data_IF_694904938601
#
_entry.id   IF_694904938601
#
_cell.length_a   1.000
_cell.length_b   1.000
_cell.length_c   1.000
_cell.angle_alpha   90.00
_cell.angle_beta   90.00
_cell.angle_gamma   90.00
#
_symmetry.space_group_name_H-M   'P 1'
#
loop_
_entity.id
_entity.type
_entity.pdbx_description
1 polymer ?
#
# COMPACT_ATOMS: atom_id res chain seq x y z
N UNK A 1 -5.00 9.79 0.77
CA UNK A 1 -4.09 8.77 1.71
C UNK A 1 -3.04 7.75 0.91
N UNK A 2 -2.87 7.21 -0.30
CA UNK A 2 -3.13 6.35 -0.70
C UNK A 2 -1.33 6.43 -1.25
N UNK A 3 -1.54 7.60 -2.38
CA UNK A 3 -0.11 7.96 -2.86
C UNK A 3 0.58 8.95 -2.17
N UNK A 4 0.38 9.44 -0.89
CA UNK A 4 0.64 10.51 0.16
C UNK A 4 2.56 10.28 0.27
N UNK A 5 2.79 9.43 0.29
CA UNK A 5 3.80 8.73 0.23
C UNK A 5 5.13 9.38 -1.13
N UNK A 6 4.57 9.20 -2.79
CA UNK A 6 4.88 9.13 -3.74
C UNK A 6 5.38 10.31 -4.50
N UNK A 7 4.05 11.86 -3.46
CA UNK A 7 4.91 12.84 -3.66
C UNK A 7 6.38 13.55 -3.64
N UNK A 8 6.94 14.11 -4.95
CA UNK A 8 8.36 14.12 -4.53
C UNK A 8 8.39 15.12 -3.75
N UNK A 9 7.71 16.47 -3.42
CA UNK A 9 8.16 17.03 -2.83
C UNK A 9 8.43 16.65 -1.06
N UNK A 10 7.68 15.47 -0.79
CA UNK A 10 7.54 15.40 0.82
C UNK A 10 9.05 14.32 0.79
N UNK A 11 9.25 13.74 -0.14
CA UNK A 11 10.63 12.93 -0.24
C UNK A 11 11.70 13.11 1.26
N UNK A 12 11.65 14.75 1.05
CA UNK A 12 13.34 15.39 1.98
C UNK A 12 12.48 15.27 3.38
N UNK A 13 10.93 15.24 3.58
CA UNK A 13 10.49 15.82 4.70
C UNK A 13 10.46 14.29 5.98
N UNK A 14 10.30 14.62 6.90
CA UNK A 14 9.85 13.81 8.29
C UNK A 14 9.10 12.30 8.10
N UNK A 15 9.65 11.71 7.73
CA UNK A 15 8.71 10.08 7.41
C UNK A 15 7.85 9.59 8.45
N UNK A 16 7.94 10.35 9.99
CA UNK A 16 6.75 9.98 10.86
C UNK A 16 5.84 11.12 10.53
N UNK A 17 5.88 12.52 9.92
CA UNK A 17 5.25 13.50 9.53
C UNK A 17 4.36 13.06 8.53
N UNK A 18 4.66 12.29 7.52
CA UNK A 18 3.82 11.75 6.65
C UNK A 18 3.13 10.28 6.75
N UNK A 19 3.83 10.00 7.62
CA UNK A 19 2.84 8.56 8.99
C UNK A 19 1.91 9.04 9.21
N UNK A 20 1.85 10.21 9.45
CA UNK A 20 0.55 11.34 10.82
C UNK A 20 -0.01 11.53 9.80
N UNK A 21 0.11 11.87 8.64
CA UNK A 21 -0.59 12.74 7.32
C UNK A 21 -1.75 11.48 6.61
N UNK A 22 -0.77 10.16 6.20
CA UNK A 22 -1.03 8.95 6.05
C UNK A 22 -2.30 8.12 6.84
N UNK A 23 -2.18 8.22 7.89
CA UNK A 23 -3.12 7.82 9.19
C UNK A 23 -4.22 9.35 8.83
N UNK A 24 -3.78 10.01 9.31
CA UNK A 24 -5.10 11.25 9.26
C UNK A 24 -5.96 11.24 8.41
N UNK A 25 -5.43 11.04 7.23
CA UNK A 25 -6.11 11.16 5.97
C UNK A 25 -6.94 9.97 5.81
N UNK A 26 -6.91 8.60 6.50
CA UNK A 26 -7.08 7.34 6.11
C UNK A 26 -8.45 7.71 7.21
N UNK A 27 -8.16 8.01 8.45
CA UNK A 27 -8.80 8.07 9.53
C UNK A 27 -10.19 9.08 9.26
N UNK A 28 -9.90 10.38 9.02
CA UNK A 28 -11.20 11.38 8.06
C UNK A 28 -11.87 10.14 7.45
N UNK A 29 -11.39 9.72 5.90
CA UNK A 29 -12.08 9.22 5.21
C UNK A 29 -12.96 7.64 6.03
N UNK A 30 -12.44 7.44 7.02
CA UNK A 30 -13.43 6.50 7.72
C UNK A 30 -14.66 7.14 8.55
N UNK A 31 -14.17 8.21 9.36
CA UNK A 31 -15.73 8.62 9.88
C UNK A 31 -16.58 9.55 8.32
N UNK A 32 -16.30 9.65 7.79
CA UNK A 32 -16.67 9.97 6.78
C UNK A 32 -17.65 8.83 6.13
N UNK A 33 -17.20 7.30 5.94
CA UNK A 33 -17.67 6.05 5.45
C UNK A 33 -18.63 6.02 6.69
N UNK A 34 -18.34 5.69 7.98
CA UNK A 34 -19.06 5.41 8.98
C UNK A 34 -20.47 6.41 8.76
N UNK A 35 -20.28 7.61 9.09
CA UNK A 35 -21.59 8.82 8.80
C UNK A 35 -22.19 8.46 7.72
N UNK A 36 -21.59 8.00 6.76
CA UNK A 36 -22.70 7.55 5.31
C UNK A 36 -22.75 6.14 5.33
N UNK A 37 -22.37 5.41 6.47
CA UNK A 37 -23.95 3.95 6.30
C UNK A 37 -24.48 4.51 7.43
N UNK A 38 -24.32 5.07 8.68
CA UNK A 38 -25.24 5.54 9.52
C UNK A 38 -26.23 5.83 8.99
N UNK A 39 -26.47 7.59 7.62
CA UNK A 39 -27.53 7.47 7.07
C UNK A 39 -27.98 6.56 6.42
N UNK A 40 -27.59 5.64 4.91
CA UNK A 40 -27.88 4.29 4.89
C UNK A 40 -28.94 4.10 5.84
N UNK A 41 -28.57 2.88 6.65
CA UNK A 41 -29.40 2.58 7.45
C UNK A 41 -30.53 3.08 8.08
N UNK A 42 -30.22 4.48 8.75
CA UNK A 42 -31.68 5.36 9.48
C UNK A 42 -33.02 5.82 8.33
N UNK A 43 -32.35 5.90 7.10
CA UNK A 43 -32.86 5.88 5.90
C UNK A 43 -33.96 5.01 5.62
N UNK A 44 -32.79 3.70 5.85
CA UNK A 44 -34.12 2.38 5.23
C UNK A 44 -34.66 1.83 6.31
N UNK A 45 -33.96 2.13 7.34
CA UNK A 45 -34.87 1.87 9.11
C UNK A 45 -36.53 3.11 8.86
N UNK A 46 -36.28 4.34 8.91
CA UNK A 46 -37.50 5.69 8.39
C UNK A 46 -38.49 4.82 7.48
N UNK A 47 -37.96 4.40 6.32
CA UNK A 47 -38.83 3.72 5.41
C UNK A 47 -39.08 2.63 5.46
N UNK A 48 -38.95 2.22 6.58
CA UNK A 48 -39.68 0.31 6.55
C UNK A 48 -38.76 -0.55 5.13
N UNK A 49 -37.32 -0.15 4.82
CA UNK A 49 -36.78 -0.82 3.77
C UNK A 49 -36.18 -1.87 4.61
N UNK A 50 -36.10 -3.25 3.98
CA UNK A 50 -34.93 -3.75 4.54
C UNK A 50 -33.35 -3.48 4.55
N UNK A 51 -32.73 -4.09 5.23
CA UNK A 51 -31.21 -3.42 4.86
C UNK A 51 -30.09 -4.99 4.92
N UNK A 52 -29.53 -4.75 4.06
CA UNK A 52 -28.12 -5.82 3.94
C UNK A 52 -29.49 -7.02 2.85
N UNK A 53 -29.52 -6.58 1.84
CA UNK A 53 -29.86 -7.63 0.75
C UNK A 53 -29.57 -7.38 -0.60
N UNK A 54 -29.20 -6.36 -0.96
CA UNK A 54 -28.12 -6.14 -2.09
C UNK A 54 -26.66 -6.66 -1.73
N UNK A 55 -26.18 -6.99 -3.38
CA UNK A 55 -24.92 -7.11 -3.44
C UNK A 55 -24.31 -5.42 -3.10
N UNK A 56 -24.24 -4.62 -3.70
CA UNK A 56 -24.20 -3.55 -2.88
C UNK A 56 -23.71 -3.26 -1.79
N UNK A 57 -24.64 -3.48 -0.49
CA UNK A 57 -24.47 -3.26 0.86
C UNK A 57 -24.01 -4.34 0.98
N UNK A 58 -23.06 -6.03 0.76
CA UNK A 58 -22.45 -7.01 1.33
C UNK A 58 -20.93 -6.10 0.75
N UNK A 59 -20.67 -5.87 -0.40
CA UNK A 59 -19.51 -5.24 -0.39
C UNK A 59 -18.98 -3.90 0.04
N UNK A 60 -19.96 -3.04 0.13
CA UNK A 60 -19.81 -2.16 0.69
C UNK A 60 -19.52 -2.23 2.18
N UNK A 61 -20.03 -3.25 3.22
CA UNK A 61 -19.82 -3.18 4.41
C UNK A 61 -18.55 -4.11 4.99
N UNK A 62 -18.52 -4.92 3.70
CA UNK A 62 -16.91 -5.88 3.77
C UNK A 62 -16.30 -4.89 3.59
N UNK A 63 -16.04 -3.89 2.78
CA UNK A 63 -14.73 -2.69 2.30
C UNK A 63 -14.69 -1.96 3.49
N UNK A 64 -16.22 -1.40 4.44
CA UNK A 64 -15.59 -0.37 5.47
C UNK A 64 -15.37 -1.34 6.70
N UNK A 65 -15.35 -2.90 6.83
CA UNK A 65 -15.22 -3.64 7.91
C UNK A 65 -13.02 -4.15 7.83
N UNK A 66 -13.02 -4.14 6.31
CA UNK A 66 -11.57 -4.37 5.87
C UNK A 66 -10.67 -3.16 6.23
N UNK A 67 -11.18 -1.81 5.90
CA UNK A 67 -10.51 -0.52 5.80
C UNK A 67 -10.45 -0.33 7.07
N UNK A 68 -11.24 -0.63 8.31
CA UNK A 68 -11.59 -0.53 9.98
C UNK A 68 -9.97 -1.43 10.07
N UNK A 69 -9.88 -2.84 9.83
CA UNK A 69 -9.11 -3.51 10.31
C UNK A 69 -7.60 -3.04 9.37
N UNK A 70 -7.84 -2.98 8.64
CA UNK A 70 -6.56 -1.89 7.85
C UNK A 70 -5.63 -0.48 8.31
N UNK A 71 -6.81 -0.11 8.67
CA UNK A 71 -6.27 1.32 9.88
C UNK A 71 -5.91 0.90 11.05
N UNK A 72 -6.42 0.25 11.89
CA UNK A 72 -6.32 -0.09 13.50
C UNK A 72 -4.66 -0.73 13.40
N UNK A 73 -4.49 -1.91 12.21
CA UNK A 73 -3.38 -2.95 12.19
C UNK A 73 -2.26 -1.67 11.90
N UNK A 74 -2.25 -0.59 10.57
CA UNK A 74 -1.83 0.52 10.00
C UNK A 74 -1.24 0.86 11.25
N UNK A 75 -2.17 1.94 12.18
CA UNK A 75 -1.59 2.19 13.44
C UNK A 75 -1.06 1.89 14.36
N UNK A 76 -1.48 0.33 14.57
CA UNK A 76 -0.54 -0.52 15.67
C UNK A 76 0.93 -0.88 15.09
N UNK A 77 0.78 -1.04 14.20
CA UNK A 77 2.20 -1.76 13.64
C UNK A 77 3.22 -0.54 13.22
N UNK A 78 2.66 0.06 12.09
CA UNK A 78 3.60 1.18 11.40
C UNK A 78 3.69 2.72 11.98
N UNK A 79 2.78 3.01 12.97
CA UNK A 79 2.63 4.54 13.40
C UNK A 79 3.64 4.57 14.98
N UNK A 80 2.70 3.08 15.52
CA UNK A 80 3.48 3.11 17.09
C UNK A 80 4.83 2.39 16.90
N UNK A 81 5.49 3.09 18.10
CA UNK A 81 6.91 2.54 18.15
C UNK A 81 7.24 0.75 18.47
N UNK A 82 6.12 0.47 19.15
CA UNK A 82 6.36 -1.32 19.67
C UNK A 82 6.56 -2.48 18.75
N UNK A 83 5.57 -2.01 17.61
CA UNK A 83 6.28 -3.23 16.76
C UNK A 83 7.55 -3.80 16.42
N UNK A 84 7.98 -5.06 15.94
CA UNK A 84 9.52 -5.41 15.97
C UNK A 84 9.82 -5.26 14.18
N UNK A 85 10.91 -5.01 13.99
CA UNK A 85 11.50 -4.92 12.98
C UNK A 85 10.64 -5.85 11.77
N UNK A 86 10.96 -6.85 12.02
CA UNK A 86 10.71 -8.35 11.23
C UNK A 86 9.34 -8.43 10.96
N UNK A 87 8.41 -8.05 12.15
CA UNK A 87 6.76 -8.04 11.81
C UNK A 87 6.24 -6.58 10.65
N UNK A 88 6.79 -5.89 11.01
CA UNK A 88 7.15 -4.93 9.90
C UNK A 88 7.12 -5.12 8.52
N UNK A 89 8.23 -5.91 8.21
CA UNK A 89 8.51 -6.25 7.26
C UNK A 89 7.63 -7.05 6.34
N UNK A 90 7.40 -8.29 7.56
CA UNK A 90 6.23 -9.02 6.96
C UNK A 90 4.90 -8.42 6.48
N UNK A 91 4.87 -7.66 6.88
CA UNK A 91 3.09 -6.89 6.91
C UNK A 91 3.45 -6.04 6.26
N UNK A 92 4.16 -5.27 5.72
CA UNK A 92 4.48 -4.39 4.81
C UNK A 92 3.72 -4.69 3.16
N UNK A 93 3.73 -5.78 2.32
CA UNK A 93 3.39 -5.91 1.10
C UNK A 93 1.85 -6.74 1.02
N UNK A 94 1.42 -7.16 2.90
CA UNK A 94 -0.04 -7.23 3.17
C UNK A 94 -0.60 -6.08 2.80
N UNK A 95 -0.04 -5.17 3.81
CA UNK A 95 -0.84 -3.45 3.71
C UNK A 95 -0.62 -2.85 2.35
N UNK A 96 0.16 -2.83 2.02
CA UNK A 96 0.29 -2.27 0.52
C UNK A 96 -0.89 -2.92 -0.32
N UNK A 97 -1.07 -4.18 -0.82
CA UNK A 97 -1.79 -4.74 -1.35
C UNK A 97 -3.15 -4.53 -0.91
N UNK A 98 -3.63 -5.06 0.14
CA UNK A 98 -4.57 -4.90 1.05
C UNK A 98 -5.47 -3.27 0.83
N UNK A 99 -4.41 -2.22 0.95
CA UNK A 99 -5.13 -1.33 0.77
C UNK A 99 -5.50 -1.06 -0.50
N UNK A 100 -4.98 -1.57 -1.35
CA UNK A 100 -4.67 -1.06 -2.94
C UNK A 100 -6.65 -2.09 -3.39
N UNK A 101 -6.79 -2.92 -3.03
CA UNK A 101 -7.60 -3.83 -3.33
C UNK A 101 -8.98 -3.05 -2.91
N UNK A 102 -8.68 -2.98 -1.06
CA UNK A 102 -9.99 -2.38 -0.63
C UNK A 102 -10.58 -1.04 -1.76
N UNK A 103 -9.35 -0.45 -1.71
CA UNK A 103 -9.77 1.00 -2.78
C UNK A 103 -10.70 0.40 -4.13
N UNK A 104 -10.09 -0.79 -4.46
CA UNK A 104 -10.64 -1.16 -6.00
C UNK A 104 -12.26 -1.01 -5.99
N UNK A 105 -12.79 -2.00 -3.96
CA UNK A 105 -13.77 -2.49 -4.00
C UNK A 105 -14.62 -1.71 -3.69
N UNK A 106 -13.92 -0.38 -3.17
CA UNK A 106 -15.29 0.83 -2.69
C UNK A 106 -15.39 1.17 -3.79
N UNK A 107 -14.80 1.20 -4.95
CA UNK A 107 -15.24 2.05 -6.52
C UNK A 107 -15.54 0.99 -6.82
N UNK A 108 -15.62 -0.18 -7.12
CA UNK A 108 -16.80 -0.69 -7.45
C UNK A 108 -18.15 -0.78 -6.78
N UNK A 109 -17.94 -0.92 -5.62
CA UNK A 109 -19.10 -0.70 -4.60
C UNK A 109 -20.03 0.90 -5.04
N UNK A 110 -19.52 1.70 -5.02
CA UNK A 110 -19.71 3.28 -5.45
C UNK A 110 -20.08 2.96 -6.92
N UNK A 111 -19.99 1.82 -7.72
CA UNK A 111 -20.50 1.82 -9.07
C UNK A 111 -21.93 1.14 -8.91
N UNK A 112 -21.94 0.22 -7.97
CA UNK A 112 -23.15 -0.65 -7.80
C UNK A 112 -24.17 0.29 -7.70
N UNK A 113 -23.67 0.83 -6.32
CA UNK A 113 -24.29 1.66 -5.61
C UNK A 113 -25.17 3.01 -6.36
N UNK A 114 -24.15 4.05 -7.28
CA UNK A 114 -24.74 4.77 -8.25
C UNK A 114 -25.98 3.60 -9.08
N UNK A 115 -25.58 2.63 -9.77
CA UNK A 115 -26.55 1.63 -10.59
C UNK A 115 -27.60 1.95 -9.85
N UNK A 116 -27.98 0.54 -8.41
CA UNK A 116 -28.74 0.81 -8.04
C UNK A 116 -30.22 2.05 -7.63
N UNK A 117 -29.20 3.52 -7.42
CA UNK A 117 -30.34 4.22 -6.77
C UNK A 117 -30.70 4.76 -8.11
N UNK A 118 -29.92 4.81 -9.54
CA UNK A 118 -30.41 5.37 -10.66
C UNK A 118 -31.75 3.95 -11.40
N UNK A 119 -31.46 3.38 -11.35
CA UNK A 119 -32.76 2.30 -11.14
C UNK A 119 -33.71 2.65 -10.21
N UNK A 120 -33.29 2.72 -9.19
CA UNK A 120 -34.85 2.90 -8.21
C UNK A 120 -35.52 4.26 -7.91
N UNK A 121 -34.71 5.47 -8.52
CA UNK A 121 -35.43 7.11 -8.70
C UNK A 121 -35.56 7.00 -10.13
N UNK A 122 -35.25 6.69 -11.38
CA UNK A 122 -35.61 7.31 -12.68
C UNK A 122 -36.59 5.57 -13.17
N UNK A 123 -38.00 6.61 -12.46
CA UNK A 123 -38.97 5.31 -13.08
C UNK A 123 -39.64 5.77 -14.14
N UNK A 124 -40.01 7.67 -14.29
CA UNK A 124 -40.41 8.33 -15.23
C UNK A 124 -39.88 9.70 -15.37
N UNK A 125 -38.84 10.00 -16.34
CA UNK A 125 -38.69 9.20 -17.28
C UNK A 125 -37.89 8.61 -16.87
N UNK A 126 -38.56 6.82 -17.30
CA UNK A 126 -37.34 5.80 -17.21
C UNK A 126 -35.61 5.78 -17.44
N UNK A 127 -34.65 5.47 -16.47
CA UNK A 127 -33.63 5.43 -16.72
C UNK A 127 -32.96 4.56 -18.32
N UNK A 128 -33.69 3.66 -18.80
CA UNK A 128 -33.28 3.66 -20.66
C UNK A 128 -33.74 4.68 -21.48
N UNK A 129 -34.48 5.57 -21.13
CA UNK A 129 -34.79 6.78 -21.77
C UNK A 129 -33.45 8.22 -21.99
N UNK A 130 -32.32 7.80 -21.20
CA UNK A 130 -31.17 8.07 -20.82
C UNK A 130 -31.34 10.36 -20.46
N UNK A 131 -32.37 10.41 -19.30
CA UNK A 131 -32.56 11.33 -18.61
C UNK A 131 -31.56 12.34 -18.49
N UNK A 132 -31.57 13.49 -18.62
CA UNK A 132 -30.15 14.36 -17.96
C UNK A 132 -29.55 13.99 -16.91
N UNK A 133 -30.51 13.42 -16.18
CA UNK A 133 -29.82 12.94 -14.57
C UNK A 133 -29.00 11.85 -14.62
N UNK A 134 -29.67 10.86 -15.34
CA UNK A 134 -28.87 9.51 -16.19
C UNK A 134 -27.31 9.93 -16.56
N UNK A 135 -27.38 10.76 -17.40
CA UNK A 135 -26.33 10.88 -18.05
C UNK A 135 -25.19 11.92 -17.28
N UNK A 136 -25.87 12.65 -16.57
CA UNK A 136 -24.96 13.28 -15.26
C UNK A 136 -24.44 12.22 -14.41
N UNK A 137 -25.12 11.00 -13.80
CA UNK A 137 -24.54 10.46 -13.00
C UNK A 137 -23.34 9.38 -13.65
N UNK A 138 -23.98 8.73 -14.27
CA UNK A 138 -23.31 8.18 -15.34
C UNK A 138 -21.91 8.65 -15.90
N UNK A 139 -21.94 9.54 -16.02
CA UNK A 139 -20.70 10.67 -16.43
C UNK A 139 -19.49 10.74 -14.94
N UNK A 140 -20.56 11.01 -13.78
CA UNK A 140 -19.64 10.72 -12.36
C UNK A 140 -19.00 9.19 -12.01
N UNK A 141 -20.10 8.60 -12.68
CA UNK A 141 -19.34 7.19 -12.14
C UNK A 141 -18.17 6.71 -13.11
N UNK A 142 -18.18 7.33 -14.62
CA UNK A 142 -16.78 7.18 -15.39
C UNK A 142 -15.67 8.06 -14.54
N UNK A 143 -16.08 9.39 -14.09
CA UNK A 143 -14.92 10.11 -13.56
C UNK A 143 -14.28 9.20 -12.12
N UNK A 144 -15.24 8.76 -11.21
CA UNK A 144 -14.65 7.57 -10.21
C UNK A 144 -13.83 6.32 -10.56
N UNK A 145 -13.86 6.05 -11.72
CA UNK A 145 -13.53 4.92 -12.40
C UNK A 145 -11.93 5.53 -13.08
N UNK A 146 -11.99 6.43 -13.88
CA UNK A 146 -10.43 7.60 -13.94
C UNK A 146 -9.88 7.98 -12.99
N UNK A 147 -10.34 8.23 -12.11
CA UNK A 147 -9.79 8.65 -10.99
C UNK A 147 -8.83 7.17 -10.14
N UNK A 148 -9.81 6.31 -10.26
CA UNK A 148 -9.45 5.54 -9.39
C UNK A 148 -8.04 4.55 -10.66
N UNK A 149 -8.25 4.41 -11.87
CA UNK A 149 -7.37 3.85 -12.57
C UNK A 149 -6.03 4.65 -12.37
N UNK A 150 -6.38 6.28 -12.37
CA UNK A 150 -4.88 7.13 -12.36
C UNK A 150 -4.03 6.52 -10.71
N UNK A 151 -5.39 6.45 -9.80
CA UNK A 151 -4.48 6.85 -8.28
C UNK A 151 -4.23 4.76 -8.31
N UNK A 152 -4.30 4.05 -8.48
CA UNK A 152 -3.91 3.02 -9.00
C UNK A 152 -2.69 2.54 -9.85
N UNK A 153 -2.69 3.59 -10.96
CA UNK A 153 -1.54 3.59 -11.83
C UNK A 153 0.06 4.38 -11.19
N UNK A 154 -0.56 5.27 -10.33
CA UNK A 154 0.42 6.39 -9.27
C UNK A 154 0.76 5.26 -8.34
N UNK A 155 -0.01 4.87 -7.57
CA UNK A 155 0.77 3.68 -6.92
C UNK A 155 1.29 2.54 -7.15
N UNK A 156 1.16 1.89 -8.40
CA UNK A 156 2.08 1.00 -8.34
C UNK A 156 3.38 1.14 -9.54
N UNK A 157 3.73 2.54 -9.67
CA UNK A 157 5.13 3.18 -10.08
C UNK A 157 6.53 2.73 -9.11
N UNK A 158 7.08 1.91 -9.38
CA UNK A 158 8.56 1.51 -8.70
C UNK A 158 9.29 3.07 -8.33
N UNK A 159 9.26 3.49 -9.62
CA UNK A 159 10.47 4.66 -9.39
C UNK A 159 9.33 5.74 -8.97
N UNK A 160 8.45 6.02 -8.28
CA UNK A 160 8.04 7.02 -7.84
C UNK A 160 7.44 6.76 -6.02
N UNK A 161 8.48 5.26 -5.68
CA UNK A 161 8.02 4.94 -4.12
C UNK A 161 9.04 5.72 -3.59
N UNK A 162 8.79 6.70 -2.24
CA UNK A 162 9.87 6.80 -1.21
C UNK A 162 10.82 6.58 -1.42
N UNK A 163 12.11 6.97 -1.91
CA UNK A 163 13.49 6.88 -1.32
C UNK A 163 13.82 5.94 -0.18
N UNK A 164 14.24 5.09 0.32
CA UNK A 164 14.57 4.67 1.43
C UNK A 164 15.14 5.86 2.71
N UNK A 165 15.49 5.66 4.20
CA UNK A 165 16.37 6.97 4.91
C UNK A 165 17.93 6.50 4.78
N UNK A 166 18.48 7.46 4.25
CA UNK A 166 20.13 6.79 4.41
C UNK A 166 20.09 6.95 5.97
N UNK A 167 21.16 6.23 6.44
CA UNK A 167 21.46 5.71 7.97
C UNK A 167 22.94 6.47 7.75
N UNK A 168 22.86 7.78 8.16
CA UNK A 168 23.80 8.58 8.56
C UNK A 168 25.38 7.51 8.96
N UNK A 169 26.13 7.48 7.52
CA UNK A 169 27.22 6.53 7.72
C UNK A 169 28.29 7.10 8.83
N UNK A 170 28.44 6.07 10.22
CA UNK A 170 29.52 6.89 11.56
C UNK A 170 30.38 7.03 10.58
N UNK A 171 30.93 8.32 10.63
CA UNK A 171 32.72 8.49 10.26
C UNK A 171 33.47 7.90 11.43
N UNK A 172 33.96 6.79 10.66
CA UNK A 172 34.93 5.91 11.10
C UNK A 172 36.40 7.05 11.73
N UNK A 173 36.58 6.72 13.08
CA UNK A 173 37.17 7.36 13.96
C UNK A 173 38.67 7.49 12.64
N UNK A 174 39.75 8.37 12.20
CA UNK A 174 40.53 8.48 11.43
C UNK A 174 41.41 7.93 12.59
N UNK A 175 42.28 6.87 12.08
CA UNK A 175 43.33 5.76 12.65
C UNK A 175 44.76 6.68 12.52
N UNK A 176 44.91 8.24 12.91
CA UNK A 176 45.74 8.56 13.29
C UNK A 176 47.10 8.18 13.93
N UNK A 177 48.45 7.60 13.30
CA UNK A 177 49.68 7.07 13.73
C UNK A 177 50.05 8.06 14.81
N UNK A 178 50.52 7.10 15.56
CA UNK A 178 51.48 7.84 16.63
C UNK A 178 52.26 6.81 17.48
N UNK A 179 53.42 6.85 16.97
CA UNK A 179 54.57 6.04 17.84
C UNK A 179 54.50 5.86 19.25
N UNK A 180 54.72 4.94 20.07
CA UNK A 180 55.64 4.72 21.04
C UNK A 180 54.74 3.79 22.19
N UNK A 181 55.47 3.33 22.98
CA UNK A 181 55.95 2.76 24.00
C UNK A 181 55.75 0.84 24.04
N UNK A 182 56.55 -0.06 24.04
CA UNK A 182 56.17 -1.38 24.52
C UNK A 182 55.49 -1.41 25.97
N UNK A 183 54.99 -2.37 25.72
CA UNK A 183 54.65 -3.51 26.73
C UNK A 183 54.08 -4.62 26.72
N UNK A 184 54.86 -5.65 26.19
CA UNK A 184 54.55 -7.01 25.99
C UNK A 184 53.72 -8.08 27.25
N UNK A 185 52.54 -8.83 26.97
CA UNK A 185 52.64 -10.11 27.54
C UNK A 185 51.94 -11.22 26.91
N UNK A 186 52.69 -12.16 26.96
CA UNK A 186 52.32 -13.05 26.27
C UNK A 186 51.63 -14.34 26.39
N UNK A 187 50.78 -15.00 25.80
CA UNK A 187 50.13 -16.36 25.52
C UNK A 187 48.66 -16.51 26.00
N UNK A 188 47.74 -16.90 25.44
CA UNK A 188 47.81 -18.13 24.69
C UNK A 188 47.07 -18.52 23.59
N UNK A 189 47.55 -19.10 22.46
CA UNK A 189 46.77 -19.91 21.33
C UNK A 189 45.51 -20.52 21.75
N UNK A 190 44.81 -21.03 21.25
CA UNK A 190 43.83 -22.49 21.10
C UNK A 190 42.73 -21.97 19.77
N UNK A 191 43.52 -22.98 18.71
CA UNK A 191 42.61 -22.71 17.52
C UNK A 191 41.78 -24.12 17.17
N UNK A 192 40.82 -23.73 15.93
CA UNK A 192 39.91 -24.77 15.32
C UNK A 192 38.60 -24.95 16.06
N UNK A 193 37.66 -24.72 15.26
CA UNK A 193 36.94 -24.89 13.68
C UNK A 193 35.31 -25.06 13.62
N UNK A 194 34.93 -24.17 12.94
CA UNK A 194 33.96 -24.98 11.89
C UNK A 194 33.45 -24.19 10.67
N UNK A 195 32.83 -24.70 9.82
CA UNK A 195 32.95 -24.27 8.18
C UNK A 195 31.70 -24.40 8.00
N UNK A 196 30.31 -23.48 7.60
CA UNK A 196 29.46 -23.86 6.76
C UNK A 196 29.17 -22.67 5.82
N UNK A 197 29.70 -21.99 4.95
CA UNK A 197 29.25 -20.54 4.21
C UNK A 197 29.52 -21.20 2.42
N UNK A 198 28.48 -22.55 2.38
CA UNK A 198 28.65 -22.27 0.70
C UNK A 198 27.00 -22.79 0.76
N UNK A 199 26.23 -21.30 -0.14
CA UNK A 199 24.91 -21.39 -0.64
C UNK A 199 24.40 -20.63 -0.90
N UNK A 200 25.13 -19.58 -1.73
CA UNK A 200 24.79 -18.59 -2.67
C UNK A 200 25.09 -17.87 -3.62
N UNK A 201 26.28 -18.76 -4.01
CA UNK A 201 27.08 -18.24 -5.00
C UNK A 201 26.86 -19.00 -6.43
N UNK A 202 25.99 -19.88 -6.19
CA UNK A 202 25.50 -20.99 -7.48
C UNK A 202 24.58 -20.73 -8.55
N UNK A 203 23.42 -20.28 -7.70
CA UNK A 203 22.72 -19.56 -8.73
C UNK A 203 23.37 -18.23 -9.65
N UNK A 204 23.73 -17.33 -8.98
CA UNK A 204 24.15 -16.18 -9.76
C UNK A 204 25.47 -16.63 -11.20
N UNK A 205 26.08 -17.40 -11.10
CA UNK A 205 27.00 -18.28 -11.80
C UNK A 205 26.31 -18.85 -13.13
N UNK A 206 25.08 -19.57 -12.50
CA UNK A 206 24.32 -20.52 -13.72
C UNK A 206 23.75 -19.70 -14.59
N UNK A 207 22.95 -18.45 -14.06
CA UNK A 207 21.80 -17.33 -15.08
C UNK A 207 23.35 -16.81 -15.90
N UNK A 208 24.71 -16.35 -15.62
CA UNK A 208 25.59 -15.73 -16.38
C UNK A 208 25.85 -16.59 -17.23
N UNK A 209 26.17 -17.50 -16.91
CA UNK A 209 26.19 -19.08 -18.72
C UNK A 209 25.16 -18.87 -19.46
N UNK A 210 24.06 -19.25 -19.00
CA UNK A 210 22.61 -19.23 -19.57
C UNK A 210 22.77 -18.13 -20.80
N UNK A 211 23.49 -16.84 -19.94
CA UNK A 211 22.92 -15.29 -21.17
C UNK A 211 23.99 -15.19 -22.09
N UNK A 212 25.43 -16.18 -21.72
CA UNK A 212 26.13 -16.45 -23.05
C UNK A 212 26.18 -17.40 -24.18
N UNK A 213 25.19 -18.50 -23.70
CA UNK A 213 25.11 -19.01 -24.93
C UNK A 213 23.74 -18.99 -26.11
N UNK A 214 23.08 -17.32 -24.99
CA UNK A 214 21.94 -17.35 -26.09
C UNK A 214 22.11 -15.90 -26.51
N UNK A 215 23.29 -15.30 -26.85
CA UNK A 215 23.84 -14.70 -27.48
C UNK A 215 25.04 -15.18 -28.23
N UNK A 216 25.49 -16.25 -28.51
CA UNK A 216 26.07 -16.81 -29.06
C UNK A 216 25.77 -17.21 -30.37
N UNK A 217 24.40 -17.77 -30.24
CA UNK A 217 23.56 -18.26 -30.93
C UNK A 217 22.53 -17.48 -32.00
N UNK A 218 22.56 -15.77 -32.02
CA UNK A 218 21.67 -15.13 -32.25
C UNK A 218 22.51 -14.50 -33.41
N UNK A 219 24.09 -14.85 -33.46
CA UNK A 219 25.39 -14.05 -34.15
C UNK A 219 25.73 -15.34 -35.86
N UNK A 220 24.89 -16.21 -36.02
CA UNK A 220 25.06 -17.01 -36.89
C UNK A 220 23.85 -17.51 -37.64
N UNK A 221 23.10 -16.70 -37.94
CA UNK A 221 22.04 -16.58 -39.05
C UNK A 221 21.92 -15.55 -40.12
#
# INVERSE_FOLDING_TARGET
AIIVYRLPWTWKCSKLLMKFIHAGLNTIAMILAIVSMVAAFEFHNASNIPNMYSLHSWIGLTAVILYSLQLLLGFAVFLLPFAPVPLRAALMPIHVYSGLLIFATVIASCLMGITEKLLFSLQNPAYSASPPEAIFVNCLGLLIVIFGALILWMASRPHWKRPPEEIPKVPRPNGGTLEGTEAESTMTDCSNADKSDVGFNSEAARKRNLKLDEAGQRSTM
#
